data_IF_052592998223
#
_entry.id   IF_052592998223
#
_cell.length_a   1.000
_cell.length_b   1.000
_cell.length_c   1.000
_cell.angle_alpha   90.00
_cell.angle_beta   90.00
_cell.angle_gamma   90.00
#
_symmetry.space_group_name_H-M   'P 1'
#
loop_
_entity.id
_entity.type
_entity.pdbx_description
1 polymer ?
#
# COMPACT_ATOMS: atom_id res chain seq x y z
N UNK A 1 7.96 -7.26 -22.16
CA UNK A 1 7.50 -6.70 -23.38
C UNK A 1 7.46 -7.53 -24.77
N UNK A 2 8.98 -7.62 -24.66
CA UNK A 2 9.23 -8.83 -26.43
C UNK A 2 8.48 -9.96 -26.63
N UNK A 3 8.15 -10.49 -25.59
CA UNK A 3 7.32 -12.43 -25.49
C UNK A 3 5.85 -11.82 -26.06
N UNK A 4 5.47 -11.46 -25.39
CA UNK A 4 3.70 -11.21 -25.96
C UNK A 4 3.49 -10.66 -27.00
N UNK A 5 4.27 -9.47 -27.73
CA UNK A 5 4.31 -8.66 -29.13
C UNK A 5 4.31 -10.68 -29.98
N UNK A 6 5.77 -11.10 -29.95
CA UNK A 6 6.47 -12.44 -30.65
C UNK A 6 5.02 -13.57 -30.46
N UNK A 7 4.80 -13.71 -29.52
CA UNK A 7 3.33 -14.39 -29.27
C UNK A 7 2.22 -14.34 -30.38
N UNK A 8 2.22 -12.75 -30.11
CA UNK A 8 0.98 -12.12 -31.32
C UNK A 8 0.57 -12.25 -32.36
N UNK A 9 2.31 -12.22 -33.10
CA UNK A 9 2.44 -12.65 -34.40
C UNK A 9 2.77 -13.64 -35.06
N UNK A 10 3.34 -14.59 -33.78
CA UNK A 10 3.10 -16.00 -34.09
C UNK A 10 1.96 -16.62 -33.88
N UNK A 11 1.15 -16.62 -33.70
CA UNK A 11 -0.62 -16.46 -33.65
C UNK A 11 -1.14 -15.76 -34.73
N UNK A 12 -0.93 -14.64 -34.91
CA UNK A 12 -1.62 -14.43 -36.21
C UNK A 12 -0.84 -15.11 -37.91
N UNK A 13 0.69 -15.35 -37.77
CA UNK A 13 1.36 -15.99 -39.28
C UNK A 13 0.45 -17.44 -38.87
N UNK A 14 0.52 -18.49 -37.97
CA UNK A 14 -0.40 -19.69 -37.78
C UNK A 14 -1.73 -19.34 -38.91
N UNK A 15 -2.55 -18.33 -38.44
CA UNK A 15 -3.86 -18.96 -38.66
C UNK A 15 -3.72 -18.76 -40.16
N UNK A 16 -2.63 -17.62 -41.21
CA UNK A 16 -2.54 -17.42 -42.01
C UNK A 16 -1.77 -18.53 -43.51
N UNK A 17 -1.61 -19.75 -42.38
CA UNK A 17 -0.35 -20.70 -42.73
C UNK A 17 -1.78 -21.76 -43.50
N UNK A 18 -1.06 -22.51 -44.33
CA UNK A 18 -1.06 -23.32 -45.59
C UNK A 18 -0.84 -24.77 -44.48
N UNK A 19 0.07 -24.73 -43.31
CA UNK A 19 -0.06 -26.60 -42.74
C UNK A 19 -0.47 -26.07 -41.07
N UNK A 20 -1.53 -25.46 -41.32
CA UNK A 20 -2.41 -26.15 -40.15
C UNK A 20 -2.62 -27.27 -39.02
N UNK A 21 -1.41 -28.43 -40.15
CA UNK A 21 -1.71 -29.57 -39.36
C UNK A 21 -0.42 -30.20 -38.86
N UNK A 22 0.60 -29.32 -39.20
CA UNK A 22 1.70 -29.61 -38.21
C UNK A 22 1.82 -29.55 -36.85
N UNK A 23 1.85 -30.40 -36.37
CA UNK A 23 1.63 -30.61 -34.82
C UNK A 23 2.09 -29.04 -33.46
N UNK A 24 0.95 -28.51 -33.01
CA UNK A 24 1.54 -27.82 -31.99
C UNK A 24 2.89 -26.73 -31.90
N UNK A 25 3.37 -26.18 -32.00
CA UNK A 25 4.50 -24.90 -31.62
C UNK A 25 4.21 -25.43 -30.35
N UNK A 26 4.88 -25.78 -29.43
CA UNK A 26 5.39 -25.55 -28.02
C UNK A 26 5.73 -24.24 -28.07
N UNK A 27 5.28 -23.53 -27.47
CA UNK A 27 5.87 -21.77 -27.15
C UNK A 27 6.51 -21.98 -25.43
N UNK A 28 7.43 -21.86 -25.68
CA UNK A 28 8.20 -22.02 -24.13
C UNK A 28 7.96 -20.74 -23.45
N UNK A 29 6.98 -20.86 -22.59
CA UNK A 29 6.72 -19.54 -21.60
C UNK A 29 8.16 -19.26 -20.88
N UNK A 30 8.59 -17.60 -20.95
CA UNK A 30 9.69 -17.36 -20.49
C UNK A 30 9.66 -17.79 -19.17
N UNK A 31 10.68 -18.41 -18.66
CA UNK A 31 11.32 -18.48 -16.97
C UNK A 31 11.73 -17.30 -16.66
N UNK A 32 10.48 -17.01 -15.56
CA UNK A 32 11.16 -15.64 -14.51
C UNK A 32 12.63 -15.79 -13.84
N UNK A 33 13.37 -14.84 -13.66
CA UNK A 33 14.93 -14.92 -13.11
C UNK A 33 14.04 -14.79 -11.66
N UNK A 34 14.67 -15.84 -10.89
CA UNK A 34 14.75 -15.62 -9.41
C UNK A 34 15.06 -14.30 -8.81
N UNK A 35 14.22 -13.49 -8.08
CA UNK A 35 14.20 -12.22 -7.80
C UNK A 35 13.67 -12.81 -5.76
N UNK A 36 14.63 -12.01 -5.44
CA UNK A 36 14.60 -11.87 -3.71
C UNK A 36 12.95 -11.16 -3.74
N UNK A 37 12.07 -11.72 -2.89
CA UNK A 37 10.79 -11.26 -1.90
C UNK A 37 11.47 -9.71 -1.59
N UNK A 38 10.25 -9.01 -1.82
CA UNK A 38 10.26 -7.86 -0.62
C UNK A 38 10.54 -7.97 0.60
N UNK A 39 11.09 -7.75 1.45
CA UNK A 39 10.61 -7.30 2.65
C UNK A 39 9.50 -6.74 2.97
N UNK A 40 8.77 -7.48 4.45
CA UNK A 40 7.14 -6.33 4.57
C UNK A 40 6.89 -5.08 4.20
N UNK A 41 7.74 -4.41 4.72
CA UNK A 41 7.81 -2.65 4.78
C UNK A 41 8.45 -2.05 3.49
N UNK A 42 8.96 -2.79 3.38
CA UNK A 42 9.09 -2.70 1.14
C UNK A 42 7.73 -2.77 0.57
N UNK A 43 6.76 -4.11 0.70
CA UNK A 43 5.88 -4.34 -0.05
C UNK A 43 4.90 -3.31 0.36
N UNK A 44 4.48 -3.34 1.61
CA UNK A 44 3.93 -2.46 2.64
C UNK A 44 3.62 -0.92 1.80
N UNK A 45 5.42 -0.27 1.67
CA UNK A 45 5.37 0.88 0.96
C UNK A 45 4.77 0.64 -0.49
N UNK A 46 5.52 0.05 -1.13
CA UNK A 46 4.76 -0.18 -2.76
C UNK A 46 3.41 -1.04 -3.05
N UNK A 47 2.48 -1.07 -2.08
CA UNK A 47 0.96 -1.54 -2.02
C UNK A 47 0.55 0.19 -1.68
N UNK A 48 0.76 1.18 -1.00
CA UNK A 48 0.81 2.43 -0.60
C UNK A 48 1.04 3.38 -1.56
N UNK A 49 1.93 2.84 -2.36
CA UNK A 49 2.36 4.03 -3.56
C UNK A 49 1.58 3.45 -5.08
N UNK A 50 1.02 1.94 -5.23
CA UNK A 50 0.60 1.88 -6.12
C UNK A 50 -1.06 2.11 -6.58
N UNK A 51 -1.76 1.56 -4.85
CA UNK A 51 -3.21 1.44 -4.60
C UNK A 51 -3.63 2.57 -3.75
N UNK A 52 -2.73 3.20 -3.29
CA UNK A 52 -3.07 4.39 -2.17
C UNK A 52 -3.40 3.75 -0.73
N UNK A 53 -3.59 2.96 -0.34
CA UNK A 53 -3.91 2.12 0.56
C UNK A 53 -2.96 0.87 1.17
N UNK A 54 -2.88 0.60 2.08
CA UNK A 54 -2.33 -0.44 2.69
C UNK A 54 -3.32 -2.23 2.53
N UNK A 55 -3.38 -2.74 1.96
CA UNK A 55 -4.49 -3.76 1.37
C UNK A 55 -3.86 -5.45 1.90
N UNK A 56 -2.70 -5.52 2.13
CA UNK A 56 -1.95 -6.75 2.39
C UNK A 56 -2.09 -6.78 4.00
N UNK A 57 -1.67 -5.52 4.94
CA UNK A 57 -1.34 -5.78 6.05
C UNK A 57 -0.65 -4.11 6.54
N UNK A 58 -1.61 -4.06 7.82
CA UNK A 58 -0.73 -2.47 8.38
C UNK A 58 -0.18 -1.98 9.14
N UNK A 59 0.87 -1.50 8.71
CA UNK A 59 2.36 -1.25 9.55
C UNK A 59 2.33 -0.96 11.29
N UNK A 60 1.30 -0.70 11.54
CA UNK A 60 0.76 -0.64 12.93
C UNK A 60 0.53 -2.01 13.33
N UNK A 61 0.35 -2.77 12.65
CA UNK A 61 0.04 -3.67 13.52
C UNK A 61 1.60 -5.30 14.00
N UNK A 62 2.27 -4.13 14.19
CA UNK A 62 3.69 -4.95 14.68
C UNK A 62 3.44 -4.20 16.20
N UNK A 63 2.90 -3.55 16.48
CA UNK A 63 2.42 -2.85 17.52
C UNK A 63 0.70 -2.75 17.79
N UNK A 64 0.14 -3.91 17.71
CA UNK A 64 -0.99 -4.59 18.10
C UNK A 64 -1.20 -4.10 19.39
N UNK A 65 -0.43 -4.70 20.53
CA UNK A 65 -0.69 -4.96 21.90
C UNK A 65 -0.56 -3.20 22.14
N UNK A 66 0.82 -2.34 22.24
CA UNK A 66 0.37 -1.31 22.40
C UNK A 66 -0.36 -0.32 22.09
N UNK A 67 -0.60 -0.52 20.78
CA UNK A 67 -2.17 0.54 20.46
C UNK A 67 -3.23 -0.28 21.36
N UNK A 68 -3.90 -1.18 21.37
CA UNK A 68 -4.64 -1.75 22.55
C UNK A 68 -4.89 -0.89 23.91
N UNK A 69 -3.35 -1.28 24.33
CA UNK A 69 -3.27 -0.95 26.22
C UNK A 69 -2.76 0.60 26.60
N UNK A 70 -2.35 1.28 25.50
CA UNK A 70 -1.86 2.50 25.45
C UNK A 70 -2.58 3.92 24.83
N UNK A 71 -3.78 2.99 24.01
CA UNK A 71 -4.58 3.85 23.56
C UNK A 71 -5.87 3.88 23.97
N UNK A 72 -6.86 5.17 24.31
CA UNK A 72 -8.30 5.31 24.87
C UNK A 72 -9.53 4.92 23.51
N UNK A 73 -9.26 6.20 22.59
CA UNK A 73 -9.63 6.27 21.44
C UNK A 73 -9.02 6.62 20.35
N UNK A 74 -9.87 5.93 19.22
CA UNK A 74 -9.23 6.15 17.94
C UNK A 74 -9.78 6.96 16.80
N UNK A 75 -8.64 7.87 16.26
CA UNK A 75 -9.39 9.04 15.17
C UNK A 75 -10.51 8.74 14.42
N UNK A 76 -11.25 7.39 14.80
CA UNK A 76 -12.90 7.41 13.94
C UNK A 76 -13.81 7.94 15.49
N UNK A 77 -13.43 7.90 16.45
CA UNK A 77 -13.86 8.18 17.64
C UNK A 77 -14.13 9.77 17.57
N UNK A 78 -12.99 10.32 17.59
CA UNK A 78 -12.75 12.06 17.46
C UNK A 78 -13.57 12.61 16.46
N UNK A 79 -13.41 11.90 15.28
CA UNK A 79 -14.38 12.64 14.46
C UNK A 79 -16.14 12.22 14.55
N UNK A 80 -16.17 11.36 14.40
CA UNK A 80 -17.94 10.82 14.87
C UNK A 80 -18.47 11.36 16.22
N UNK A 81 -17.53 10.62 17.56
CA UNK A 81 -18.16 10.51 18.89
C UNK A 81 -17.59 11.75 20.07
N UNK A 82 -17.33 13.07 19.43
CA UNK A 82 -16.80 13.91 20.27
C UNK A 82 -17.01 14.09 21.53
N UNK A 83 -19.03 13.55 21.49
CA UNK A 83 -19.25 13.92 23.13
C UNK A 83 -18.57 12.94 24.07
N UNK A 84 -18.33 11.53 23.57
CA UNK A 84 -17.53 10.54 24.59
C UNK A 84 -16.21 10.80 25.10
N UNK A 85 -16.06 12.10 24.07
CA UNK A 85 -14.19 12.80 24.18
C UNK A 85 -14.13 13.82 24.95
N UNK A 86 -15.12 14.83 25.05
CA UNK A 86 -15.18 16.09 25.27
C UNK A 86 -14.71 15.85 27.11
N UNK A 87 -13.54 17.03 27.35
CA UNK A 87 -13.26 17.32 28.69
C UNK A 87 -12.19 16.13 29.25
N UNK A 88 -11.62 14.94 28.29
CA UNK A 88 -11.17 13.85 28.65
C UNK A 88 -9.83 13.68 28.28
N UNK A 89 -8.65 13.17 28.73
CA UNK A 89 -7.18 13.07 28.14
C UNK A 89 -7.61 12.06 27.11
N UNK A 90 -7.03 12.38 25.84
CA UNK A 90 -7.25 10.99 24.77
C UNK A 90 -5.57 10.63 24.47
N UNK A 91 -5.55 9.06 24.16
CA UNK A 91 -4.11 9.11 23.93
C UNK A 91 -4.66 8.37 22.52
N UNK A 92 -3.66 8.53 21.53
CA UNK A 92 -4.16 8.02 20.11
C UNK A 92 -2.82 7.43 19.62
N UNK A 93 -2.96 6.12 18.67
CA UNK A 93 -2.03 5.79 18.33
C UNK A 93 -1.82 5.82 16.70
N UNK A 94 -0.86 5.59 15.60
CA UNK A 94 -1.08 5.84 14.09
C UNK A 94 0.61 6.04 14.05
N UNK A 95 0.30 6.06 12.38
CA UNK A 95 1.28 6.37 11.64
C UNK A 95 1.54 7.61 11.14
N UNK A 96 2.80 8.79 11.27
CA UNK A 96 3.10 9.82 10.27
C UNK A 96 3.17 9.40 8.86
N UNK A 97 2.11 10.14 8.32
CA UNK A 97 2.13 10.07 6.72
C UNK A 97 2.79 11.30 6.17
N UNK A 98 2.82 12.38 6.74
CA UNK A 98 3.26 13.37 6.27
C UNK A 98 3.64 14.37 7.61
N UNK A 99 5.25 15.27 7.57
CA UNK A 99 4.92 16.14 8.47
C UNK A 99 5.33 17.45 7.84
N UNK A 100 4.87 18.33 8.32
CA UNK A 100 5.40 19.90 8.20
C UNK A 100 5.84 20.91 8.97
N UNK A 101 7.47 20.97 8.71
CA UNK A 101 7.75 21.89 9.62
C UNK A 101 7.71 23.47 9.32
N UNK A 102 7.38 24.01 10.42
CA UNK A 102 7.06 25.80 9.92
C UNK A 102 7.45 26.32 11.18
N UNK A 103 8.07 27.81 10.86
CA UNK A 103 7.59 28.60 12.01
C UNK A 103 7.26 29.78 12.25
N UNK A 104 6.33 30.46 13.29
CA UNK A 104 5.32 30.90 13.53
C UNK A 104 5.83 32.61 13.30
N UNK A 105 5.09 33.59 12.91
CA UNK A 105 5.91 35.43 12.96
C UNK A 105 6.68 35.43 13.87
N UNK A 106 5.70 35.05 15.34
CA UNK A 106 6.59 34.85 16.71
C UNK A 106 7.94 34.17 16.84
N UNK A 107 8.34 33.67 15.71
CA UNK A 107 9.54 32.42 15.77
C UNK A 107 9.58 31.60 16.22
N UNK A 108 8.15 31.15 17.08
CA UNK A 108 7.81 30.01 17.72
C UNK A 108 8.03 28.82 16.64
N UNK A 109 8.31 27.52 16.65
CA UNK A 109 8.58 26.12 15.84
C UNK A 109 7.21 25.70 15.83
N UNK A 110 6.81 25.14 15.07
CA UNK A 110 5.73 24.27 14.70
C UNK A 110 5.73 23.00 13.84
N UNK A 111 4.67 21.73 14.42
CA UNK A 111 4.40 20.72 12.84
C UNK A 111 3.38 21.01 13.09
N UNK A 112 3.37 20.61 11.50
CA UNK A 112 1.76 20.05 11.02
C UNK A 112 2.06 18.77 10.47
N UNK A 113 1.52 17.41 10.76
CA UNK A 113 1.36 16.23 10.50
C UNK A 113 -0.07 15.90 9.55
N UNK A 114 0.13 14.52 9.01
CA UNK A 114 -1.56 13.79 9.04
C UNK A 114 -0.78 12.33 9.15
N UNK A 115 -1.78 12.34 10.64
CA UNK A 115 -1.87 10.62 11.27
C UNK A 115 -2.24 10.00 10.87
N UNK A 116 -2.50 8.72 10.50
CA UNK A 116 -3.15 7.53 9.72
C UNK A 116 -3.32 6.23 11.01
N UNK A 117 -4.42 5.69 11.06
CA UNK A 117 -4.56 4.76 12.40
C UNK A 117 -5.61 3.63 11.51
N UNK A 118 -5.15 2.47 12.04
CA UNK A 118 -5.55 1.20 11.36
C UNK A 118 -6.70 1.40 10.72
N UNK A 119 -7.83 2.01 11.06
CA UNK A 119 -9.13 2.16 10.88
C UNK A 119 -9.01 3.51 10.29
N UNK A 120 -8.25 3.55 9.73
CA UNK A 120 -8.20 4.88 9.32
C UNK A 120 -7.80 5.05 7.92
N UNK A 121 -9.87 4.94 7.10
CA UNK A 121 -9.88 5.06 5.28
C UNK A 121 -10.23 6.52 5.17
N UNK A 122 -9.37 7.13 4.82
CA UNK A 122 -9.57 8.77 4.21
C UNK A 122 -10.65 9.69 5.03
#
# INVERSE_FOLDING_TARGET
IKFGVKYKNLKINMKNSLFSNVKDIEILEPKFKNCKKWNNIDLLKKEKEVIGMYLTSHPLNEYVYETKYFTNASLDDINHNKEKILGKKINICGIISKSLHRISKNNKKYIIFLLEDIKSNK
#
